data_IF_549221919652
#
_entry.id   IF_549221919652
#
_cell.length_a   1.000
_cell.length_b   1.000
_cell.length_c   1.000
_cell.angle_alpha   90.00
_cell.angle_beta   90.00
_cell.angle_gamma   90.00
#
_symmetry.space_group_name_H-M   'P 1'
#
loop_
_entity.id
_entity.type
_entity.pdbx_description
1 polymer ?
#
# COMPACT_ATOMS: atom_id res chain seq x y z
N UNK A 1 -9.13 12.22 0.83
CA UNK A 1 -9.39 11.59 -0.35
C UNK A 1 -9.09 11.87 -1.57
N UNK A 2 -8.33 11.05 -2.23
CA UNK A 2 -8.27 11.47 -3.62
C UNK A 2 -9.39 11.81 -4.40
N UNK A 3 -9.65 11.59 -5.92
CA UNK A 3 -10.28 12.10 -6.84
C UNK A 3 -11.29 10.75 -6.58
N UNK A 4 -10.66 9.68 -6.55
CA UNK A 4 -11.51 8.28 -6.32
C UNK A 4 -12.48 8.55 -5.06
N UNK A 5 -13.77 8.70 -5.23
CA UNK A 5 -14.68 8.19 -3.69
C UNK A 5 -14.11 7.34 -2.80
N UNK A 6 -14.18 7.74 -1.45
CA UNK A 6 -13.87 6.46 -0.91
C UNK A 6 -15.44 5.56 -0.67
N UNK A 7 -14.96 4.42 -1.47
CA UNK A 7 -15.78 3.14 -1.24
C UNK A 7 -16.35 2.22 -0.47
N UNK A 8 -15.22 2.57 0.91
CA UNK A 8 -15.67 2.04 2.12
C UNK A 8 -16.79 2.53 2.75
N UNK A 9 -17.57 1.62 3.34
CA UNK A 9 -19.47 1.75 3.75
C UNK A 9 -18.74 3.09 5.36
N UNK A 10 -19.00 4.09 5.50
CA UNK A 10 -18.86 4.77 6.54
C UNK A 10 -19.68 3.69 8.27
N UNK A 11 -18.50 3.59 8.72
CA UNK A 11 -18.58 2.71 10.73
C UNK A 11 -18.01 3.84 11.61
N UNK A 12 -18.33 3.14 12.76
CA UNK A 12 -17.53 3.64 13.58
C UNK A 12 -15.79 2.92 14.13
N UNK A 13 -14.92 3.28 13.95
CA UNK A 13 -13.93 2.95 14.22
C UNK A 13 -13.72 1.72 15.20
N UNK A 14 -12.99 0.85 14.86
CA UNK A 14 -12.59 -0.61 16.07
C UNK A 14 -11.74 -1.23 15.33
N UNK A 15 -10.49 -1.19 16.34
CA UNK A 15 -9.56 -1.73 16.28
C UNK A 15 -9.14 -3.32 16.97
N UNK A 16 -10.36 -3.35 17.66
CA UNK A 16 -10.26 -4.71 18.34
C UNK A 16 -11.74 -5.78 18.02
N UNK A 17 -12.07 -5.54 16.70
CA UNK A 17 -12.76 -6.25 15.63
C UNK A 17 -12.64 -7.86 15.82
N UNK A 18 -13.64 -8.70 14.97
CA UNK A 18 -12.82 -10.23 14.70
C UNK A 18 -11.29 -9.93 13.64
N UNK A 19 -10.63 -11.02 13.87
CA UNK A 19 -9.21 -11.32 12.89
C UNK A 19 -9.76 -11.19 11.64
N UNK A 20 -8.92 -10.46 10.88
CA UNK A 20 -8.68 -10.44 9.34
C UNK A 20 -7.55 -10.69 8.33
N UNK A 21 -7.47 -11.21 7.57
CA UNK A 21 -6.41 -11.07 6.57
C UNK A 21 -6.20 -9.98 5.99
N UNK A 22 -4.81 -9.70 6.13
CA UNK A 22 -3.94 -9.03 5.58
C UNK A 22 -3.31 -9.19 4.46
N UNK A 23 -3.16 -8.61 3.27
CA UNK A 23 -2.77 -8.78 1.63
C UNK A 23 -1.94 -7.83 1.45
N UNK A 24 -0.70 -8.01 1.11
CA UNK A 24 -0.41 -7.06 0.15
C UNK A 24 -0.46 -7.41 -1.62
N UNK A 25 -0.22 -6.38 -2.28
CA UNK A 25 -0.23 -6.44 -4.00
C UNK A 25 0.38 -5.56 -4.36
N UNK A 26 1.07 -6.09 -5.88
CA UNK A 26 1.75 -5.23 -6.50
C UNK A 26 1.41 -5.30 -7.91
N UNK A 27 1.89 -4.78 -8.75
CA UNK A 27 1.70 -4.33 -10.32
C UNK A 27 2.96 -3.33 -11.31
N UNK A 28 3.23 -3.56 -12.31
CA UNK A 28 3.94 -2.53 -13.05
C UNK A 28 2.92 -1.62 -12.90
N UNK A 29 3.63 -0.46 -13.19
CA UNK A 29 2.70 1.07 -13.06
C UNK A 29 2.53 1.13 -14.66
N UNK A 30 1.47 1.47 -14.99
CA UNK A 30 0.62 1.40 -16.45
C UNK A 30 0.27 -0.29 -16.84
N UNK A 31 -0.29 -0.81 -15.77
CA UNK A 31 -1.18 -1.84 -16.39
C UNK A 31 -1.19 -3.19 -16.67
N UNK A 32 -1.66 -3.28 -17.65
CA UNK A 32 -1.52 -4.63 -18.96
C UNK A 32 -0.71 -4.30 -19.90
N UNK A 33 -0.42 -2.63 -20.21
CA UNK A 33 0.59 -2.04 -20.92
C UNK A 33 1.93 -2.05 -20.29
N UNK A 34 2.64 -1.89 -19.43
CA UNK A 34 3.48 -2.08 -18.53
C UNK A 34 3.38 -3.37 -18.14
N UNK A 35 2.92 -4.42 -18.25
CA UNK A 35 3.47 -6.08 -18.31
C UNK A 35 3.60 -6.00 -19.52
N UNK A 36 3.15 -6.16 -20.58
CA UNK A 36 3.49 -6.32 -22.26
C UNK A 36 5.16 -5.68 -22.30
N UNK A 37 5.61 -4.49 -21.99
CA UNK A 37 6.95 -4.29 -22.04
C UNK A 37 8.11 -4.82 -20.73
N UNK A 38 7.07 -5.33 -19.88
CA UNK A 38 8.15 -5.97 -18.79
C UNK A 38 8.86 -7.41 -19.64
N UNK A 39 8.38 -7.77 -20.56
CA UNK A 39 8.59 -8.59 -21.34
C UNK A 39 9.95 -8.40 -22.63
N UNK A 40 10.22 -7.24 -22.52
CA UNK A 40 11.20 -6.70 -23.30
C UNK A 40 12.64 -6.17 -22.82
N UNK A 41 12.37 -6.05 -21.78
CA UNK A 41 13.72 -6.02 -20.65
C UNK A 41 13.86 -5.74 -19.49
N UNK A 42 12.38 -5.83 -18.76
CA UNK A 42 12.21 -5.43 -17.21
C UNK A 42 12.28 -4.07 -17.10
N UNK A 43 11.01 -3.51 -16.83
CA UNK A 43 10.80 -2.39 -15.80
C UNK A 43 11.30 -2.47 -14.71
N UNK A 44 12.73 -1.94 -13.99
CA UNK A 44 13.16 -1.61 -12.93
C UNK A 44 12.04 -1.81 -11.91
N UNK A 45 12.50 -3.13 -11.17
CA UNK A 45 11.71 -3.50 -9.79
C UNK A 45 11.11 -1.83 -9.25
N UNK A 46 11.75 -1.20 -9.14
CA UNK A 46 11.10 0.29 -8.80
C UNK A 46 10.00 1.05 -9.20
N UNK A 47 9.20 0.23 -10.30
CA UNK A 47 7.88 0.89 -11.42
C UNK A 47 6.99 0.06 -11.00
N UNK A 48 6.92 -0.34 -9.26
CA UNK A 48 5.94 -1.17 -9.33
C UNK A 48 4.62 -0.15 -8.36
N UNK A 49 3.71 -0.60 -8.23
CA UNK A 49 2.07 -0.13 -7.71
C UNK A 49 1.70 -1.09 -6.62
N UNK A 50 1.82 -0.46 -5.42
CA UNK A 50 1.44 -1.22 -4.24
C UNK A 50 0.54 -0.84 -4.06
N UNK A 51 -0.27 -1.64 -3.32
CA UNK A 51 -1.78 -1.67 -1.87
C UNK A 51 -1.61 -2.55 -1.42
N UNK A 52 -2.64 -2.26 0.09
CA UNK A 52 -3.19 -3.41 1.00
C UNK A 52 -4.53 -3.47 0.88
N UNK A 53 -4.53 -5.04 0.99
CA UNK A 53 -5.89 -5.23 0.52
C UNK A 53 -6.50 -5.95 1.80
N UNK A 54 -7.72 -5.86 2.42
CA UNK A 54 -8.26 -6.39 3.58
C UNK A 54 -9.93 -6.26 3.86
N UNK A 55 -10.13 -7.94 3.65
CA UNK A 55 -11.51 -8.21 3.11
C UNK A 55 -11.55 -7.65 1.70
N UNK A 56 -12.65 -7.11 1.37
CA UNK A 56 -13.10 -6.38 0.37
C UNK A 56 -12.54 -5.02 -0.99
N UNK A 57 -11.89 -4.52 0.03
CA UNK A 57 -11.22 -3.15 -0.09
C UNK A 57 -9.77 -3.16 -0.20
N UNK A 58 -9.20 -2.57 -1.39
CA UNK A 58 -7.66 -2.22 -1.09
C UNK A 58 -7.66 -0.84 -0.70
N UNK A 59 -6.81 0.02 -0.07
CA UNK A 59 -5.82 1.08 0.40
C UNK A 59 -4.72 1.22 -0.45
N UNK A 60 -4.41 2.31 -0.58
CA UNK A 60 -3.26 2.98 -1.54
C UNK A 60 -3.47 4.29 -1.67
N UNK A 61 -1.55 4.58 -1.71
CA UNK A 61 -1.46 5.92 -2.44
C UNK A 61 -1.36 6.21 -3.43
N UNK A 62 -1.87 7.79 -4.04
CA UNK A 62 -2.08 7.84 -5.07
C UNK A 62 -1.75 9.29 -5.14
N UNK A 63 -1.62 10.02 -6.34
CA UNK A 63 -1.35 11.61 -6.70
C UNK A 63 -2.51 12.61 -7.36
N UNK A 64 -2.74 13.67 -7.24
CA UNK A 64 -3.27 14.42 -8.07
C UNK A 64 -2.58 14.90 -9.40
N UNK A 65 -3.72 15.79 -9.42
CA UNK A 65 -2.72 16.65 -11.00
C UNK A 65 -1.11 17.65 -10.87
N UNK A 66 -1.07 18.18 -9.19
CA UNK A 66 -0.34 18.72 -8.72
C UNK A 66 0.92 17.88 -7.97
N UNK A 67 0.71 16.47 -7.69
CA UNK A 67 1.42 15.31 -7.42
C UNK A 67 1.30 15.18 -5.87
N UNK A 68 0.32 15.67 -5.16
CA UNK A 68 0.27 16.14 -4.16
C UNK A 68 -0.33 14.54 -3.47
N UNK A 69 0.56 13.90 -2.63
CA UNK A 69 0.03 12.41 -2.17
C UNK A 69 -1.29 12.46 -1.61
N UNK A 70 -1.99 11.75 -1.91
CA UNK A 70 -3.44 11.17 -1.25
C UNK A 70 -3.77 10.12 -0.96
N UNK A 71 -4.34 9.48 0.17
CA UNK A 71 -5.05 8.08 0.51
C UNK A 71 -6.32 8.07 -0.49
N UNK A 72 -6.10 6.47 -1.01
CA UNK A 72 -7.19 6.48 -2.03
C UNK A 72 -7.46 4.77 -1.54
N UNK A 73 -9.05 4.24 -1.72
CA UNK A 73 -9.16 2.64 -1.27
C UNK A 73 -10.03 2.87 -2.62
N UNK A 74 -10.78 1.58 -3.02
CA UNK A 74 -11.41 0.85 -3.79
C UNK A 74 -11.43 -0.50 -3.77
N UNK A 75 -12.60 -1.15 -4.17
CA UNK A 75 -12.90 -2.07 -4.02
C UNK A 75 -12.57 -3.39 -4.83
N UNK A 76 -11.77 -4.68 -4.35
CA UNK A 76 -11.41 -5.33 -5.23
C UNK A 76 -12.20 -6.01 -6.19
N UNK A 77 -12.11 -5.33 -7.77
CA UNK A 77 -12.88 -5.69 -8.55
C UNK A 77 -11.89 -5.03 -10.21
N UNK A 78 -11.40 -6.08 -10.50
CA UNK A 78 -10.61 -6.09 -11.87
C UNK A 78 -9.10 -5.48 -11.88
N UNK A 79 -8.28 -5.10 -10.71
CA UNK A 79 -6.91 -5.17 -11.13
C UNK A 79 -6.43 -6.37 -11.09
N UNK A 80 -5.37 -6.14 -12.10
CA UNK A 80 -4.33 -7.86 -12.12
C UNK A 80 -2.92 -7.61 -11.10
N UNK A 81 -3.11 -7.73 -10.11
CA UNK A 81 -2.40 -7.46 -8.85
C UNK A 81 -1.39 -9.03 -8.44
N UNK A 82 -0.18 -9.05 -8.41
CA UNK A 82 0.44 -9.91 -7.49
C UNK A 82 0.12 -9.88 -6.28
N UNK A 83 -0.27 -11.04 -5.45
CA UNK A 83 -0.53 -11.31 -4.05
C UNK A 83 0.38 -11.87 -3.33
N UNK A 84 0.68 -11.31 -2.25
CA UNK A 84 1.40 -12.17 -0.71
C UNK A 84 1.14 -11.93 0.10
N UNK A 85 0.41 -13.03 1.21
CA UNK A 85 0.03 -12.77 2.55
C UNK A 85 1.17 -12.00 3.48
N UNK A 86 0.39 -10.49 3.97
CA UNK A 86 1.12 -10.38 5.06
C UNK A 86 1.15 -10.34 6.62
N UNK A 87 -0.33 -10.84 6.59
CA UNK A 87 -0.39 -11.07 8.36
C UNK A 87 -2.10 -10.81 8.34
N UNK A 88 -2.22 -10.22 9.91
CA UNK A 88 -3.75 -10.66 9.80
C UNK A 88 -3.61 -9.15 11.05
N UNK A 89 -4.71 -8.03 11.14
CA UNK A 89 -5.58 -6.95 12.05
C UNK A 89 -6.66 -7.52 12.60
N UNK A 90 -7.23 -6.91 13.84
CA UNK A 90 -8.38 -6.55 14.42
C UNK A 90 -9.28 -5.21 13.29
N UNK A 91 -8.59 -4.71 12.98
CA UNK A 91 -8.98 -3.35 11.99
C UNK A 91 -10.13 -3.36 11.91
N UNK A 92 -11.57 -2.65 11.86
CA UNK A 92 -12.34 -2.83 10.87
C UNK A 92 -12.20 -1.82 9.80
N UNK A 93 -13.21 -2.09 8.67
CA UNK A 93 -12.76 -0.80 7.46
C UNK A 93 -12.40 0.63 7.45
N UNK A 94 -13.27 0.82 8.54
CA UNK A 94 -13.11 2.69 8.99
C UNK A 94 -12.02 2.56 9.86
N UNK A 95 -11.30 1.87 10.38
CA UNK A 95 -10.52 2.10 11.45
C UNK A 95 -8.97 1.87 10.23
N UNK A 96 -9.01 1.21 9.27
CA UNK A 96 -7.90 0.93 8.26
C UNK A 96 -7.77 2.58 7.31
N UNK A 97 -9.41 2.71 7.01
CA UNK A 97 -9.24 3.99 6.40
C UNK A 97 -8.92 5.64 7.02
N UNK A 98 -9.06 5.07 8.75
CA UNK A 98 -8.51 6.51 9.31
C UNK A 98 -7.02 6.22 9.55
N UNK A 99 -6.36 5.12 9.83
CA UNK A 99 -5.24 4.73 9.92
C UNK A 99 -4.68 5.69 8.09
N UNK A 100 -5.18 4.93 7.02
CA UNK A 100 -4.48 5.47 6.08
C UNK A 100 -4.47 7.18 5.64
N UNK A 101 -5.41 7.48 6.31
CA UNK A 101 -5.11 8.72 6.13
C UNK A 101 -4.71 9.87 7.05
N UNK A 102 -4.52 9.27 8.26
CA UNK A 102 -3.79 9.90 9.64
C UNK A 102 -2.51 10.12 8.64
N UNK A 103 -2.12 8.25 7.94
CA UNK A 103 -0.30 7.82 7.51
C UNK A 103 0.29 8.86 6.59
N UNK A 104 -1.03 9.42 5.52
CA UNK A 104 -0.88 10.53 4.68
C UNK A 104 -0.74 11.74 5.41
N UNK A 105 -1.71 12.00 6.21
CA UNK A 105 -1.24 13.21 7.20
C UNK A 105 0.55 13.49 7.80
N UNK A 106 0.71 12.08 8.17
CA UNK A 106 2.09 11.97 8.50
C UNK A 106 2.98 12.28 7.61
N UNK A 107 3.07 11.99 6.51
CA UNK A 107 4.26 11.68 5.50
C UNK A 107 3.81 13.14 4.99
N UNK A 108 2.96 13.90 4.87
CA UNK A 108 2.82 15.09 4.51
C UNK A 108 2.85 16.08 4.53
N UNK A 109 3.11 16.79 6.93
CA UNK A 109 3.04 17.24 7.33
C UNK A 109 4.41 16.72 8.21
N UNK A 110 5.28 15.81 8.81
CA UNK A 110 6.33 15.44 9.24
C UNK A 110 7.38 15.43 8.73
N UNK A 111 7.80 14.53 7.46
CA UNK A 111 9.08 14.63 7.03
C UNK A 111 8.92 13.64 5.38
N UNK A 112 8.12 14.24 4.90
CA UNK A 112 8.29 13.87 3.32
C UNK A 112 7.97 15.59 2.69
N UNK A 113 8.67 15.64 1.63
CA UNK A 113 8.43 16.31 0.23
C UNK A 113 6.86 16.18 -0.30
N UNK A 114 5.96 17.04 -0.40
CA UNK A 114 4.55 16.86 -0.85
C UNK A 114 4.24 16.14 -1.67
N UNK A 115 5.63 16.28 -3.13
CA UNK A 115 5.80 15.91 -4.36
C UNK A 115 5.98 13.95 -3.77
N UNK A 116 5.31 13.18 -4.84
CA UNK A 116 5.23 11.74 -5.01
C UNK A 116 6.58 12.04 -5.77
N UNK A 117 7.50 10.82 -4.95
CA UNK A 117 8.90 10.55 -5.76
C UNK A 117 8.58 9.17 -5.61
N UNK A 118 8.83 8.68 -6.96
CA UNK A 118 9.24 6.96 -7.19
C UNK A 118 10.41 6.50 -6.20
N UNK A 119 11.18 6.94 -5.92
CA UNK A 119 12.78 6.42 -5.27
C UNK A 119 12.01 6.87 -3.76
N UNK A 120 11.26 7.58 -2.90
CA UNK A 120 11.49 7.52 -1.68
C UNK A 120 10.02 8.45 -0.86
N UNK A 121 8.97 8.45 -1.84
CA UNK A 121 7.79 8.75 -1.30
C UNK A 121 6.85 8.36 -2.59
N UNK A 122 6.85 7.07 -2.00
CA UNK A 122 5.89 5.91 -3.03
C UNK A 122 4.80 5.51 -2.42
N UNK A 123 3.84 4.65 -3.13
CA UNK A 123 3.31 3.94 -2.58
C UNK A 123 3.57 2.83 -2.00
N UNK A 124 5.15 2.11 -2.44
CA UNK A 124 5.45 1.16 -1.67
C UNK A 124 5.80 1.18 -0.42
N UNK A 125 6.30 2.68 0.24
CA UNK A 125 6.51 3.52 1.56
C UNK A 125 5.33 2.86 2.10
N UNK A 126 4.02 3.68 1.49
CA UNK A 126 3.03 3.82 2.27
C UNK A 126 2.55 2.95 2.76
N UNK A 127 2.40 1.51 1.79
CA UNK A 127 1.88 -0.18 1.78
C UNK A 127 2.94 -0.86 3.57
N UNK A 128 3.94 -0.28 3.28
CA UNK A 128 4.69 -0.74 4.52
C UNK A 128 4.18 -0.01 5.71
N UNK A 129 4.06 0.85 6.06
CA UNK A 129 3.87 2.12 6.73
C UNK A 129 2.13 1.47 7.53
N UNK A 130 1.65 1.19 6.52
CA UNK A 130 0.32 1.22 7.11
C UNK A 130 -0.30 -0.43 7.47
N UNK A 131 1.06 -1.20 6.99
CA UNK A 131 0.89 -2.64 7.56
C UNK A 131 1.50 -2.74 8.56
N UNK A 132 2.22 -2.00 9.06
CA UNK A 132 3.23 -1.85 10.25
C UNK A 132 2.06 -1.05 11.19
N UNK A 133 1.22 -0.03 11.00
CA UNK A 133 0.20 0.22 11.35
C UNK A 133 -0.77 -1.06 12.32
N UNK A 134 -1.28 -1.27 11.03
CA UNK A 134 -2.69 -2.11 11.34
C UNK A 134 -2.31 -3.47 11.78
N UNK A 135 -1.12 -4.23 11.12
CA UNK A 135 -0.82 -5.73 11.67
C UNK A 135 -0.88 -5.99 13.18
N UNK A 136 -1.00 -7.26 13.15
CA UNK A 136 -0.64 -8.03 14.23
C UNK A 136 0.87 -8.54 14.18
N UNK A 137 1.55 -8.67 15.48
CA UNK A 137 2.97 -8.58 15.70
C UNK A 137 3.13 -9.98 15.03
N UNK A 138 4.40 -10.45 14.52
CA UNK A 138 5.02 -11.52 13.64
C UNK A 138 4.52 -11.42 12.24
N UNK A 139 4.30 -10.46 11.81
CA UNK A 139 3.70 -9.67 10.14
C UNK A 139 5.39 -10.09 9.33
N UNK A 140 4.83 -10.71 7.92
CA UNK A 140 6.12 -10.75 6.90
C UNK A 140 6.70 -9.62 6.60
N UNK A 141 8.09 -9.77 6.47
CA UNK A 141 8.38 -8.53 5.96
C UNK A 141 8.98 -8.98 5.12
N UNK A 142 8.71 -7.61 3.84
CA UNK A 142 8.64 -7.84 2.04
C UNK A 142 10.43 -7.29 1.93
N UNK A 143 11.30 -7.61 1.04
CA UNK A 143 12.40 -7.16 -0.05
C UNK A 143 11.11 -6.10 -0.60
N UNK A 144 12.37 -4.66 -0.19
CA UNK A 144 11.24 -3.48 -0.48
C UNK A 144 12.79 -2.80 -1.68
N UNK A 145 12.47 -1.45 -2.12
CA UNK A 145 13.31 -0.68 -2.86
C UNK A 145 14.31 -0.25 -1.54
N UNK A 146 13.92 -0.12 -0.48
CA UNK A 146 14.08 0.84 0.61
C UNK A 146 15.39 0.07 1.37
N UNK A 147 15.29 -1.37 1.20
CA UNK A 147 15.17 -2.90 2.09
C UNK A 147 15.70 -3.73 1.42
N UNK A 148 17.34 -3.85 0.64
CA UNK A 148 17.60 -5.23 0.04
C UNK A 148 18.01 -6.12 1.22
N UNK A 149 17.99 -7.37 1.23
CA UNK A 149 18.01 -8.29 1.82
C UNK A 149 19.27 -8.39 2.22
N UNK A 150 19.36 -7.85 4.09
CA UNK A 150 20.98 -8.96 4.39
C UNK A 150 21.02 -10.37 4.39
N UNK A 151 21.66 -10.61 3.51
CA UNK A 151 22.50 -11.98 3.38
C UNK A 151 22.88 -12.29 4.82
N UNK A 152 22.14 -12.60 6.16
CA UNK A 152 22.77 -13.54 6.71
C UNK A 152 24.13 -14.22 6.31
N UNK A 153 25.51 -14.29 6.16
CA UNK A 153 26.79 -15.07 5.48
C UNK A 153 26.71 -15.76 7.36
N UNK A 154 25.84 -16.59 7.61
CA UNK A 154 26.29 -17.50 9.09
C UNK A 154 27.86 -17.96 8.71
N UNK A 155 28.99 -17.72 9.81
CA UNK A 155 29.94 -17.97 9.68
C UNK A 155 30.36 -20.03 10.24
#
# INVERSE_FOLDING_TARGET
LGPGKNVVPKDTPDQDGPIRRVIIGWHPVCGGIGRFLNNFGGFPRKAQHWAVFVGDYYHELSSDADLNILYQNGKIEDEVFEYQDAGYTHFNDQAIVDAGMLLVAFLAIKQMDPEYRLMDNNCQKFSIYLMEKICLAGRVRFDTSYAPSQSVVLP
#
